data_IF_413202136612
#
_entry.id   IF_413202136612
#
_cell.length_a   1.000
_cell.length_b   1.000
_cell.length_c   1.000
_cell.angle_alpha   90.00
_cell.angle_beta   90.00
_cell.angle_gamma   90.00
#
_symmetry.space_group_name_H-M   'P 1'
#
loop_
_entity.id
_entity.type
_entity.pdbx_description
1 polymer ?
#
# COMPACT_ATOMS: atom_id res chain seq x y z
N UNK A 1 -15.49 4.75 18.44
CA UNK A 1 -14.50 5.53 17.72
C UNK A 1 -14.99 6.97 16.91
N UNK A 2 -13.64 7.63 16.89
CA UNK A 2 -14.21 9.40 16.55
C UNK A 2 -13.75 8.65 14.91
N UNK A 3 -14.51 9.84 14.09
CA UNK A 3 -14.26 9.63 12.36
C UNK A 3 -12.96 9.82 12.18
N UNK A 4 -12.10 10.53 12.79
CA UNK A 4 -10.72 10.84 12.69
C UNK A 4 -9.85 9.49 12.95
N UNK A 5 -10.22 8.63 14.33
CA UNK A 5 -9.76 6.94 14.36
C UNK A 5 -9.92 6.67 13.27
N UNK A 6 -11.35 6.51 12.78
CA UNK A 6 -11.47 6.03 11.89
C UNK A 6 -11.24 6.31 10.30
N UNK A 7 -10.83 6.98 10.22
CA UNK A 7 -9.85 7.60 8.86
C UNK A 7 -8.73 6.90 9.20
N UNK A 8 -8.09 6.78 9.94
CA UNK A 8 -6.71 6.20 10.40
C UNK A 8 -6.97 4.81 10.38
N UNK A 9 -7.95 4.02 10.39
CA UNK A 9 -7.86 2.60 9.96
C UNK A 9 -8.27 2.26 9.23
N UNK A 10 -8.99 3.25 8.31
CA UNK A 10 -9.17 2.70 6.79
C UNK A 10 -7.66 3.23 6.08
N UNK A 11 -7.06 3.85 5.92
CA UNK A 11 -5.77 4.43 5.78
C UNK A 11 -4.71 3.38 5.59
N UNK A 12 -4.75 2.58 6.65
CA UNK A 12 -3.34 1.67 6.90
C UNK A 12 -3.45 1.05 5.40
N UNK A 13 -4.74 0.42 4.56
CA UNK A 13 -3.90 -0.08 3.39
C UNK A 13 -3.09 0.58 2.70
N UNK A 14 -3.52 2.28 2.57
CA UNK A 14 -2.65 2.77 1.55
C UNK A 14 -1.10 2.75 2.13
N UNK A 15 -1.35 2.90 3.65
CA UNK A 15 0.08 2.98 4.04
C UNK A 15 0.79 1.61 3.81
N UNK A 16 -0.08 0.64 3.62
CA UNK A 16 0.77 -0.76 3.78
C UNK A 16 1.62 -0.74 2.28
N UNK A 17 0.57 -0.12 1.43
CA UNK A 17 1.16 0.07 -0.04
C UNK A 17 2.21 1.00 -0.28
N UNK A 18 2.35 1.84 0.10
CA UNK A 18 3.34 3.17 0.26
C UNK A 18 4.65 2.49 0.70
N UNK A 19 4.58 1.85 1.83
CA UNK A 19 5.52 0.80 2.38
C UNK A 19 5.99 0.26 1.52
N UNK A 20 5.11 -0.84 0.54
CA UNK A 20 5.73 -1.49 -0.33
C UNK A 20 6.48 -0.91 -1.37
N UNK A 21 5.87 -0.26 -2.08
CA UNK A 21 6.39 0.94 -2.93
C UNK A 21 7.58 1.21 -2.92
N UNK A 22 7.79 1.93 -1.63
CA UNK A 22 9.27 2.54 -1.12
C UNK A 22 10.36 1.08 -1.41
N UNK A 23 10.07 0.27 -0.56
CA UNK A 23 10.85 -1.15 -0.68
C UNK A 23 10.89 -1.46 -2.26
N UNK A 24 10.32 -2.10 -3.13
CA UNK A 24 10.48 -2.30 -4.08
C UNK A 24 11.43 -1.17 -5.28
N UNK A 25 10.99 0.29 -4.26
CA UNK A 25 12.26 1.55 -5.39
C UNK A 25 13.49 1.14 -5.24
N UNK A 26 13.83 0.58 -3.45
CA UNK A 26 14.99 0.40 -2.90
C UNK A 26 15.78 -0.82 -3.28
N UNK A 27 14.72 -1.80 -3.42
CA UNK A 27 15.20 -2.88 -4.35
C UNK A 27 15.91 -2.84 -5.85
N UNK A 28 15.28 -1.97 -6.40
CA UNK A 28 15.69 -1.42 -7.64
C UNK A 28 16.75 -1.58 -7.68
N UNK A 29 16.63 0.16 -6.46
CA UNK A 29 18.16 0.48 -6.77
C UNK A 29 19.81 -0.43 -6.47
N UNK A 30 19.54 -1.17 -5.50
CA UNK A 30 20.13 -2.28 -5.39
C UNK A 30 20.30 -3.21 -6.31
N UNK A 31 19.30 -3.54 -6.94
CA UNK A 31 19.54 -4.52 -8.50
C UNK A 31 20.61 -3.75 -9.19
N UNK A 32 20.31 -3.11 -9.65
CA UNK A 32 21.35 -1.45 -10.53
C UNK A 32 22.54 -1.40 -10.11
N UNK A 33 22.69 -1.52 -9.08
CA UNK A 33 24.39 -1.27 -8.71
C UNK A 33 24.69 -2.87 -8.43
N UNK A 34 24.12 -3.84 -8.44
CA UNK A 34 24.76 -5.26 -8.39
C UNK A 34 25.08 -5.70 -9.77
N UNK A 35 23.85 -5.09 -10.77
CA UNK A 35 24.62 -5.37 -11.89
C UNK A 35 25.61 -4.67 -12.57
N UNK A 36 26.04 -3.33 -12.51
CA UNK A 36 27.16 -2.40 -12.45
C UNK A 36 28.58 -3.02 -11.45
N UNK A 37 28.44 -3.57 -10.70
CA UNK A 37 29.82 -4.44 -9.95
C UNK A 37 29.69 -5.55 -10.85
N UNK A 38 28.87 -6.33 -11.34
CA UNK A 38 28.91 -7.72 -11.74
C UNK A 38 29.72 -7.39 -13.00
N UNK A 39 29.05 -6.07 -13.97
CA UNK A 39 30.32 -5.97 -15.01
C UNK A 39 31.06 -5.39 -14.97
N UNK A 40 31.64 -4.70 -13.42
CA UNK A 40 33.03 -4.12 -13.47
C UNK A 40 34.04 -5.53 -13.07
N UNK A 41 33.81 -6.68 -12.22
CA UNK A 41 34.32 -7.90 -11.70
C UNK A 41 34.65 -8.41 -13.28
N UNK A 42 33.74 -8.77 -13.86
CA UNK A 42 34.18 -9.64 -15.07
C UNK A 42 35.87 -9.13 -15.56
N UNK A 43 36.11 -7.48 -15.70
CA UNK A 43 37.30 -7.46 -16.19
C UNK A 43 38.21 -7.37 -15.16
N UNK A 44 38.56 -7.35 -13.83
CA UNK A 44 38.85 -7.52 -12.77
C UNK A 44 39.99 -8.61 -12.19
N UNK A 45 41.28 -8.86 -11.81
CA UNK A 45 41.24 -9.92 -10.57
C UNK A 45 40.50 -10.02 -9.91
N UNK A 46 40.52 -11.31 -9.15
CA UNK A 46 39.72 -11.92 -7.95
C UNK A 46 40.31 -10.56 -6.83
N UNK A 47 39.48 -10.10 -5.97
CA UNK A 47 39.50 -9.12 -4.75
C UNK A 47 38.64 -8.20 -4.04
N UNK A 48 38.14 -7.78 -3.28
CA UNK A 48 37.25 -7.26 -2.24
C UNK A 48 36.29 -6.86 -2.58
N UNK A 49 36.17 -7.04 -4.02
CA UNK A 49 34.47 -6.23 -4.68
C UNK A 49 33.66 -7.65 -4.60
N UNK A 50 34.22 -9.19 -4.68
CA UNK A 50 32.87 -10.50 -4.47
C UNK A 50 32.52 -9.98 -2.89
N UNK A 51 33.01 -9.22 -2.03
CA UNK A 51 32.43 -9.35 -0.43
C UNK A 51 31.12 -8.07 -0.51
N UNK A 52 31.54 -7.42 -1.25
CA UNK A 52 30.60 -5.86 -2.07
C UNK A 52 29.20 -6.41 -2.09
N UNK A 53 29.53 -7.54 -3.21
CA UNK A 53 28.21 -8.37 -3.86
C UNK A 53 27.17 -9.31 -3.07
N UNK A 54 28.16 -9.91 -2.23
CA UNK A 54 27.55 -10.51 -1.08
C UNK A 54 26.86 -9.73 -0.12
N UNK A 55 27.42 -8.69 0.17
CA UNK A 55 26.74 -7.76 0.73
C UNK A 55 25.39 -7.11 0.42
N UNK A 56 25.08 -6.94 -1.08
CA UNK A 56 24.13 -6.49 -1.79
C UNK A 56 23.00 -7.88 -1.75
N UNK A 57 23.33 -8.97 -1.92
CA UNK A 57 22.88 -9.95 -2.22
C UNK A 57 22.01 -9.99 -0.52
N UNK A 58 22.47 -9.93 -0.20
CA UNK A 58 22.07 -9.99 1.74
C UNK A 58 21.17 -9.02 1.79
N UNK A 59 21.56 -7.31 1.51
CA UNK A 59 20.65 -6.71 1.42
C UNK A 59 19.12 -7.22 0.68
N UNK A 60 19.49 -7.07 -0.30
CA UNK A 60 18.26 -7.51 -1.71
C UNK A 60 17.17 -8.51 -0.72
N UNK A 61 17.65 -9.50 0.00
CA UNK A 61 17.17 -10.96 0.35
C UNK A 61 15.99 -10.23 1.45
N UNK A 62 17.12 -9.41 2.58
CA UNK A 62 15.56 -8.58 3.79
C UNK A 62 14.92 -8.04 2.91
N UNK A 63 15.26 -6.94 2.16
CA UNK A 63 14.34 -6.18 1.58
C UNK A 63 13.32 -7.12 0.44
N UNK A 64 13.21 -8.36 -0.25
CA UNK A 64 12.40 -8.94 -0.37
C UNK A 64 11.60 -9.54 1.10
N UNK A 65 12.14 -10.03 1.76
CA UNK A 65 11.04 -10.46 2.82
C UNK A 65 10.68 -9.54 3.46
N UNK A 66 10.93 -8.45 4.00
CA UNK A 66 9.98 -7.22 4.04
C UNK A 66 8.90 -7.09 3.49
N UNK A 67 9.28 -6.82 2.01
CA UNK A 67 7.93 -6.34 0.65
C UNK A 67 6.73 -8.04 1.02
N UNK A 68 7.57 -9.32 1.30
CA UNK A 68 6.48 -10.17 1.14
C UNK A 68 5.60 -9.91 2.81
N UNK A 69 6.63 -9.63 3.71
CA UNK A 69 5.62 -9.86 4.96
C UNK A 69 4.91 -8.64 4.93
N UNK A 70 4.82 -6.94 4.14
CA UNK A 70 3.65 -6.46 3.94
C UNK A 70 2.75 -6.35 3.46
N UNK A 71 3.01 -7.14 2.26
CA UNK A 71 2.23 -7.58 0.91
C UNK A 71 1.41 -8.53 2.17
N UNK A 72 1.54 -10.01 2.56
CA UNK A 72 0.80 -10.53 3.61
C UNK A 72 -0.30 -9.70 4.21
N UNK A 73 0.45 -8.93 5.24
CA UNK A 73 -0.33 -7.69 5.91
C UNK A 73 -1.37 -7.19 5.00
N UNK A 74 -1.25 -6.61 3.90
CA UNK A 74 -1.92 -6.14 3.44
C UNK A 74 -3.18 -6.40 2.62
N UNK A 75 -3.07 -7.56 2.68
CA UNK A 75 -4.09 -8.39 2.40
C UNK A 75 -5.26 -8.53 3.39
N UNK A 76 -4.94 -8.71 4.69
CA UNK A 76 -5.31 -8.85 5.81
C UNK A 76 -6.22 -7.55 6.17
N UNK A 77 -5.00 -6.65 6.01
CA UNK A 77 -6.00 -5.12 6.31
C UNK A 77 -7.09 -5.00 4.98
N UNK A 78 -6.77 -5.27 3.80
CA UNK A 78 -7.80 -5.19 2.76
C UNK A 78 -9.31 -5.93 3.02
N UNK A 79 -9.02 -7.17 3.48
CA UNK A 79 -9.93 -7.74 3.61
C UNK A 79 -11.02 -7.07 4.49
N UNK A 80 -10.23 -6.88 5.93
CA UNK A 80 -10.98 -6.16 7.29
C UNK A 80 -11.80 -4.84 6.52
N UNK A 81 -11.03 -4.41 5.61
CA UNK A 81 -11.96 -3.15 4.92
C UNK A 81 -13.24 -3.34 4.44
N UNK A 82 -13.03 -4.60 3.54
CA UNK A 82 -14.01 -5.35 2.03
C UNK A 82 -14.97 -5.38 3.65
N UNK A 83 -14.64 -6.38 4.54
CA UNK A 83 -15.67 -6.57 5.51
C UNK A 83 -16.24 -5.47 5.92
N UNK A 84 -15.92 -4.34 6.70
CA UNK A 84 -16.35 -3.23 7.24
C UNK A 84 -17.86 -2.74 6.12
N UNK A 85 -16.71 -2.41 5.03
CA UNK A 85 -17.75 -2.15 3.74
C UNK A 85 -19.19 -2.64 3.73
N UNK A 86 -19.11 -3.78 3.82
CA UNK A 86 -19.87 -4.68 3.42
C UNK A 86 -20.80 -4.68 4.58
N UNK A 87 -20.51 -4.23 5.63
CA UNK A 87 -21.00 -4.03 6.65
C UNK A 87 -22.57 -2.76 6.53
N UNK A 88 -21.82 -1.72 5.90
CA UNK A 88 -22.67 -0.91 5.57
C UNK A 88 -24.38 -0.68 5.20
N UNK A 89 -24.72 -1.81 4.37
CA UNK A 89 -25.55 -2.70 3.76
C UNK A 89 -26.24 -1.46 2.97
N UNK A 90 -25.41 -0.74 2.32
CA UNK A 90 -25.67 0.54 0.88
C UNK A 90 -24.60 0.32 0.03
N UNK A 91 -25.52 0.00 -1.14
CA UNK A 91 -24.52 -0.32 -2.37
C UNK A 91 -23.38 0.99 -2.73
N UNK A 92 -24.22 2.48 -2.88
CA UNK A 92 -23.80 3.45 -2.65
C UNK A 92 -22.23 3.85 -1.69
N UNK A 93 -22.78 3.81 -0.61
CA UNK A 93 -21.62 3.90 0.16
C UNK A 93 -20.73 3.23 0.24
N UNK A 94 -20.97 1.97 0.04
CA UNK A 94 -19.72 0.66 0.16
C UNK A 94 -18.90 0.33 -1.01
N UNK A 95 -19.58 1.33 -2.25
CA UNK A 95 -18.94 1.36 -3.67
C UNK A 95 -18.17 2.42 -3.41
N UNK A 96 -18.57 4.01 -2.79
CA UNK A 96 -17.60 5.14 -2.79
C UNK A 96 -16.47 4.60 -1.86
N UNK A 97 -16.40 4.09 -0.55
CA UNK A 97 -15.57 3.41 0.58
C UNK A 97 -14.28 2.63 -0.26
N UNK A 98 -15.14 2.15 -0.75
CA UNK A 98 -13.64 0.73 -1.97
C UNK A 98 -13.31 1.66 -2.99
N UNK A 99 -13.46 3.16 -3.32
CA UNK A 99 -12.88 3.22 -4.63
C UNK A 99 -11.96 4.50 -3.55
N UNK A 100 -12.19 5.16 -2.57
CA UNK A 100 -11.22 5.77 -1.67
C UNK A 100 -10.28 5.25 -1.24
N UNK A 101 -10.61 4.03 -0.10
CA UNK A 101 -9.63 3.49 0.96
C UNK A 101 -9.19 2.39 0.14
N UNK A 102 -9.48 1.33 -0.91
CA UNK A 102 -9.21 0.39 -1.75
C UNK A 102 -8.42 0.72 -2.50
N UNK A 103 -9.07 1.80 -3.75
CA UNK A 103 -8.41 1.86 -5.13
C UNK A 103 -7.25 2.89 -4.75
N UNK A 104 -7.58 3.72 -3.93
CA UNK A 104 -7.19 4.76 -3.46
C UNK A 104 -6.65 6.02 -4.44
N UNK A 105 -8.40 6.45 -4.63
CA UNK A 105 -8.69 7.47 -5.85
C UNK A 105 -8.84 8.35 -4.90
N UNK A 106 -8.15 9.80 -5.53
CA UNK A 106 -8.77 10.66 -5.13
C UNK A 106 -10.39 11.27 -5.21
N UNK A 107 -10.81 12.37 -4.56
CA UNK A 107 -12.19 13.42 -4.57
C UNK A 107 -12.10 13.59 -5.81
N UNK A 108 -11.62 14.14 -6.88
CA UNK A 108 -12.45 14.35 -7.99
C UNK A 108 -12.16 12.84 -9.09
N UNK A 109 -11.35 12.30 -8.92
CA UNK A 109 -12.03 10.85 -9.37
C UNK A 109 -12.70 10.10 -8.90
N UNK A 110 -12.89 10.13 -7.89
CA UNK A 110 -14.30 9.20 -7.52
C UNK A 110 -15.57 10.30 -8.03
N UNK A 111 -15.55 11.16 -8.01
CA UNK A 111 -16.97 12.06 -8.10
C UNK A 111 -17.02 11.60 -9.90
N UNK A 112 -15.94 11.67 -10.59
CA UNK A 112 -16.03 11.46 -11.80
C UNK A 112 -16.92 9.81 -12.01
N UNK A 113 -16.04 8.60 -11.33
CA UNK A 113 -16.54 7.64 -11.78
C UNK A 113 -18.29 7.64 -11.14
N UNK A 114 -18.13 7.66 -10.10
CA UNK A 114 -19.70 7.67 -9.64
C UNK A 114 -20.54 9.04 -10.08
N UNK A 115 -20.49 9.72 -11.03
CA UNK A 115 -21.19 10.77 -11.24
C UNK A 115 -21.88 11.48 -10.65
N UNK A 116 -21.07 12.10 -9.84
CA UNK A 116 -21.45 13.01 -8.72
C UNK A 116 -20.46 14.52 -8.43
N UNK A 117 -21.23 15.19 -7.74
CA UNK A 117 -20.26 16.30 -7.35
C UNK A 117 -19.36 15.99 -6.18
N UNK A 118 -18.43 16.41 -6.34
CA UNK A 118 -17.10 16.47 -5.32
C UNK A 118 -17.61 17.14 -3.87
N UNK A 119 -18.81 17.70 -3.77
CA UNK A 119 -19.40 18.36 -2.15
C UNK A 119 -20.29 17.00 -1.81
N UNK A 120 -20.88 16.21 -3.07
CA UNK A 120 -21.98 14.80 -2.63
C UNK A 120 -20.85 13.97 -2.42
N UNK A 121 -20.27 13.81 -3.34
CA UNK A 121 -19.08 12.47 -2.44
C UNK A 121 -18.98 12.57 -0.83
N UNK A 122 -18.49 13.92 -0.30
CA UNK A 122 -18.00 14.24 1.01
C UNK A 122 -18.90 13.84 2.18
N UNK A 123 -20.58 14.41 1.53
CA UNK A 123 -21.48 14.20 2.38
C UNK A 123 -21.72 12.69 2.38
N UNK A 124 -21.55 11.85 1.35
CA UNK A 124 -21.78 10.62 1.97
C UNK A 124 -20.64 10.15 2.29
N UNK A 125 -19.39 10.04 2.49
CA UNK A 125 -18.35 9.93 2.81
C UNK A 125 -18.55 9.68 4.12
N UNK A 126 -19.21 11.05 5.05
CA UNK A 126 -19.33 11.39 6.15
C UNK A 126 -20.61 10.23 6.70
N UNK A 127 -21.92 9.84 5.92
CA UNK A 127 -22.36 8.59 6.74
C UNK A 127 -21.80 7.91 6.60
N UNK A 128 -21.20 7.18 5.29
CA UNK A 128 -20.79 5.79 5.71
C UNK A 128 -20.29 6.00 6.90
N UNK A 129 -18.87 6.70 6.95
CA UNK A 129 -18.27 7.12 8.37
C UNK A 129 -18.72 6.78 9.60
N UNK A 130 -20.12 7.63 9.82
CA UNK A 130 -20.99 7.72 10.75
C UNK A 130 -21.57 5.61 11.40
N UNK A 131 -21.62 5.31 9.77
CA UNK A 131 -22.40 3.60 9.99
C UNK A 131 -21.29 2.43 9.93
N UNK A 132 -20.14 3.56 9.81
CA UNK A 132 -19.18 2.24 10.38
C UNK A 132 -18.60 1.67 11.24
N UNK A 133 -19.03 0.42 11.17
CA UNK A 133 -18.70 -0.21 12.62
C UNK A 133 -16.95 -0.83 12.21
N UNK A 134 -15.95 -0.58 13.55
CA UNK A 134 -14.72 -1.35 13.27
C UNK A 134 -14.64 -1.84 14.51
N UNK A 135 -13.98 -3.49 14.22
CA UNK A 135 -13.58 -3.96 15.14
C UNK A 135 -12.27 -3.81 16.08
N UNK A 136 -12.52 -3.09 17.19
CA UNK A 136 -11.95 -2.94 18.03
C UNK A 136 -11.03 -4.22 18.51
N UNK A 137 -9.95 -4.69 17.65
CA UNK A 137 -8.95 -5.73 18.35
C UNK A 137 -7.18 -5.17 18.76
#
# INVERSE_FOLDING_TARGET
>A
MTNKEKKDWLWRYKEALLDIDSWQRELEEWQTRAEKITQVVSDMPRGGKALEVDDIVIKMTEIMDNIKAKVSESQKIKLELEIAFEGLNDGILEGLMKYRYINCLDWAQIAIVMGYSEPHCWKLHGKALEKLEVDRQ
#
